data_IF_606155006653
#
_entry.id   IF_606155006653
#
_cell.length_a   1.000
_cell.length_b   1.000
_cell.length_c   1.000
_cell.angle_alpha   90.00
_cell.angle_beta   90.00
_cell.angle_gamma   90.00
#
_symmetry.space_group_name_H-M   'P 1'
#
loop_
_entity.id
_entity.type
_entity.pdbx_description
1 polymer ?
#
# COMPACT_ATOMS: atom_id res chain seq x y z
N UNK A 1 -30.92 -81.39 22.60
CA UNK A 1 -30.72 -79.88 23.30
C UNK A 1 -29.81 -79.20 22.44
N UNK A 2 -30.16 -77.80 22.04
CA UNK A 2 -29.46 -76.68 21.38
C UNK A 2 -27.87 -76.50 20.74
N UNK A 3 -27.87 -75.81 19.80
CA UNK A 3 -26.49 -76.11 19.18
C UNK A 3 -25.72 -74.94 19.40
N UNK A 4 -24.04 -75.17 18.77
CA UNK A 4 -23.28 -73.84 18.89
C UNK A 4 -22.68 -74.51 17.57
N UNK A 5 -22.65 -72.79 17.19
CA UNK A 5 -21.90 -72.71 15.26
C UNK A 5 -20.51 -72.56 15.03
N UNK A 6 -20.25 -72.69 14.41
CA UNK A 6 -18.49 -72.87 13.40
C UNK A 6 -18.95 -72.46 12.46
N UNK A 7 -18.00 -70.77 11.70
CA UNK A 7 -17.73 -70.38 10.54
C UNK A 7 -16.81 -71.25 9.40
N UNK A 8 -16.66 -71.49 8.86
CA UNK A 8 -15.59 -71.76 8.11
C UNK A 8 -15.03 -70.78 7.38
N UNK A 9 -13.75 -70.60 7.63
CA UNK A 9 -13.04 -69.97 6.41
C UNK A 9 -11.94 -70.72 5.59
N UNK A 10 -11.54 -70.34 4.28
CA UNK A 10 -10.89 -70.82 3.24
C UNK A 10 -10.79 -71.95 2.77
N UNK A 11 -11.28 -71.33 1.38
CA UNK A 11 -11.09 -72.50 0.65
C UNK A 11 -11.24 -71.53 -1.17
N UNK A 12 -10.71 -71.37 -1.85
CA UNK A 12 -9.19 -72.44 -2.65
C UNK A 12 -8.73 -71.47 -3.46
N UNK A 13 -7.51 -71.68 -2.92
CA UNK A 13 -6.44 -70.81 -4.06
C UNK A 13 -5.66 -72.49 -4.99
N UNK A 14 -5.84 -71.99 -6.23
CA UNK A 14 -5.29 -72.78 -7.40
C UNK A 14 -5.94 -74.49 -7.80
N UNK A 15 -6.99 -73.68 -8.81
CA UNK A 15 -6.37 -75.13 -9.91
C UNK A 15 -6.90 -73.95 -11.47
N UNK A 16 -5.71 -73.57 -11.92
CA UNK A 16 -5.09 -74.44 -13.01
C UNK A 16 -6.00 -74.72 -14.17
N UNK A 17 -5.92 -73.76 -15.41
CA UNK A 17 -4.87 -73.82 -16.43
C UNK A 17 -6.07 -74.54 -17.68
N UNK A 18 -6.07 -73.70 -19.20
CA UNK A 18 -6.40 -74.58 -20.06
C UNK A 18 -7.86 -74.81 -20.62
N UNK A 19 -8.70 -73.64 -21.16
CA UNK A 19 -9.51 -73.59 -22.36
C UNK A 19 -9.03 -72.84 -22.96
N UNK A 20 -8.09 -72.67 -23.84
CA UNK A 20 -7.88 -72.96 -25.15
C UNK A 20 -9.07 -72.21 -25.73
N UNK A 21 -8.21 -70.68 -26.81
CA UNK A 21 -8.63 -70.57 -27.92
C UNK A 21 -9.84 -70.28 -28.52
N UNK A 22 -10.43 -69.20 -28.63
CA UNK A 22 -10.16 -67.96 -30.18
C UNK A 22 -10.99 -67.06 -29.74
N UNK A 23 -10.66 -66.64 -31.06
CA UNK A 23 -11.62 -65.45 -31.30
C UNK A 23 -11.40 -63.82 -31.21
N UNK A 24 -10.42 -62.83 -32.14
CA UNK A 24 -11.02 -62.00 -32.91
C UNK A 24 -10.14 -60.83 -32.05
N UNK A 25 -9.28 -60.59 -32.75
CA UNK A 25 -8.36 -59.12 -33.05
C UNK A 25 -9.43 -58.20 -33.41
N UNK A 26 -9.90 -56.74 -32.78
CA UNK A 26 -10.25 -56.36 -32.88
C UNK A 26 -9.53 -54.66 -32.32
N UNK A 27 -8.11 -54.35 -32.84
CA UNK A 27 -7.98 -52.85 -32.16
C UNK A 27 -8.76 -51.48 -32.39
N UNK A 28 -8.99 -50.64 -31.39
CA UNK A 28 -9.85 -50.07 -31.68
C UNK A 28 -8.93 -49.04 -31.05
N UNK A 29 -8.07 -48.36 -31.31
CA UNK A 29 -7.70 -46.82 -30.84
C UNK A 29 -8.77 -46.04 -30.46
N UNK A 30 -9.15 -45.59 -29.95
CA UNK A 30 -9.75 -44.24 -28.87
C UNK A 30 -8.95 -43.73 -28.69
N UNK A 31 -9.39 -42.90 -29.94
CA UNK A 31 -8.87 -41.00 -29.97
C UNK A 31 -8.91 -40.53 -28.93
N UNK A 32 -8.74 -40.27 -27.73
CA UNK A 32 -9.33 -39.18 -27.12
C UNK A 32 -9.57 -37.71 -27.51
N UNK A 33 -10.65 -37.20 -27.87
CA UNK A 33 -11.17 -36.44 -28.32
C UNK A 33 -10.59 -34.95 -27.11
N UNK A 34 -9.47 -34.27 -27.93
CA UNK A 34 -9.15 -33.31 -26.73
C UNK A 34 -10.23 -32.07 -27.04
N UNK A 35 -10.74 -31.92 -26.03
CA UNK A 35 -11.98 -30.37 -25.78
C UNK A 35 -10.93 -29.60 -26.17
N UNK A 36 -11.73 -28.47 -27.18
CA UNK A 36 -10.80 -27.21 -27.66
C UNK A 36 -10.59 -26.72 -26.10
N UNK A 37 -9.80 -25.98 -25.48
CA UNK A 37 -9.46 -25.33 -24.61
C UNK A 37 -9.95 -23.93 -25.24
N UNK A 38 -10.81 -23.33 -24.21
CA UNK A 38 -10.82 -22.11 -24.70
C UNK A 38 -9.87 -21.14 -24.70
N UNK A 39 -9.43 -20.44 -25.23
CA UNK A 39 -8.11 -19.48 -24.97
C UNK A 39 -8.96 -18.50 -24.28
N UNK A 40 -9.00 -18.12 -23.21
CA UNK A 40 -9.51 -17.45 -22.30
C UNK A 40 -8.45 -16.13 -22.63
N UNK A 41 -8.81 -15.70 -23.79
CA UNK A 41 -8.13 -14.04 -23.82
C UNK A 41 -8.51 -13.41 -22.77
N UNK A 42 -7.63 -13.44 -21.79
CA UNK A 42 -7.63 -12.56 -20.69
C UNK A 42 -7.78 -10.75 -21.09
N UNK A 43 -8.64 -10.70 -21.31
CA UNK A 43 -8.95 -9.21 -21.75
C UNK A 43 -8.16 -8.34 -20.79
N UNK A 44 -7.18 -8.31 -21.02
CA UNK A 44 -5.93 -6.98 -20.29
C UNK A 44 -6.54 -6.18 -20.29
N UNK A 45 -6.90 -5.82 -18.79
CA UNK A 45 -7.73 -4.52 -18.55
C UNK A 45 -6.61 -3.32 -18.62
N UNK A 46 -7.47 -2.26 -19.19
CA UNK A 46 -6.81 -1.02 -20.53
C UNK A 46 -5.18 -1.04 -19.33
N UNK A 47 -3.95 -1.29 -20.03
CA UNK A 47 -2.53 -0.89 -18.87
C UNK A 47 -3.44 0.73 -18.76
N UNK A 48 -3.75 1.13 -17.31
CA UNK A 48 -3.93 2.45 -16.77
C UNK A 48 -2.29 2.92 -16.52
N UNK A 49 -1.27 2.89 -17.48
CA UNK A 49 0.12 3.13 -17.89
C UNK A 49 0.23 4.54 -18.15
N UNK A 50 -0.62 5.68 -17.99
CA UNK A 50 -0.60 6.70 -18.16
C UNK A 50 -0.40 7.14 -16.80
N UNK A 51 -0.69 6.25 -15.18
CA UNK A 51 -0.80 6.87 -14.03
C UNK A 51 -1.84 7.32 -13.36
N UNK A 52 -2.88 8.05 -14.13
CA UNK A 52 -3.92 7.65 -14.22
C UNK A 52 -4.99 7.61 -12.51
N UNK A 53 -4.77 6.47 -11.56
CA UNK A 53 -4.83 6.09 -10.32
C UNK A 53 -4.29 6.92 -9.83
N UNK A 54 -2.65 7.28 -9.64
CA UNK A 54 -1.89 7.92 -8.99
C UNK A 54 -2.39 9.12 -9.00
N UNK A 55 -2.61 10.04 -9.53
CA UNK A 55 -3.36 11.37 -10.58
C UNK A 55 -4.45 11.45 -9.54
N UNK A 56 -5.82 10.41 -9.10
CA UNK A 56 -6.55 10.47 -8.45
C UNK A 56 -6.53 10.65 -7.22
N UNK A 57 -5.28 10.37 -6.17
CA UNK A 57 -5.00 10.81 -4.77
C UNK A 57 -3.97 11.68 -4.99
N UNK A 58 -3.32 12.23 -5.66
CA UNK A 58 -2.24 12.92 -5.52
C UNK A 58 -2.12 14.41 -4.71
N UNK A 59 -3.43 14.90 -5.00
CA UNK A 59 -4.15 15.75 -4.11
C UNK A 59 -3.85 15.33 -2.72
N UNK A 60 -4.24 14.59 -2.28
CA UNK A 60 -3.39 14.14 -0.69
C UNK A 60 -2.65 14.54 -0.36
N UNK A 61 -1.79 13.89 -0.96
CA UNK A 61 0.15 13.88 -0.56
C UNK A 61 0.06 15.73 -0.93
N UNK A 62 -0.70 16.46 -1.71
CA UNK A 62 -0.42 17.76 -2.00
C UNK A 62 -0.39 18.68 -0.85
N UNK A 63 -1.52 17.80 0.26
CA UNK A 63 -2.03 18.75 0.90
C UNK A 63 -1.41 19.20 2.13
N UNK A 64 -1.76 20.23 2.77
CA UNK A 64 -0.45 20.51 3.88
C UNK A 64 -0.39 19.52 5.02
N UNK A 65 -1.23 19.03 4.95
CA UNK A 65 -0.92 17.94 6.46
C UNK A 65 -0.08 16.88 5.68
N UNK A 66 -0.07 16.78 4.77
CA UNK A 66 1.59 16.40 4.38
C UNK A 66 2.53 16.82 4.27
N UNK A 67 2.27 17.68 3.45
CA UNK A 67 3.11 19.08 2.80
C UNK A 67 3.91 19.71 3.90
N UNK A 68 3.84 19.43 5.28
CA UNK A 68 3.91 20.39 6.25
C UNK A 68 5.32 19.29 6.50
N UNK A 69 5.18 18.06 6.50
CA UNK A 69 6.16 16.91 7.37
C UNK A 69 7.45 16.66 5.65
N UNK A 70 6.94 16.99 4.42
CA UNK A 70 7.45 16.86 3.72
C UNK A 70 8.01 17.92 2.68
N UNK A 71 8.28 18.89 3.29
CA UNK A 71 8.79 20.33 3.23
C UNK A 71 9.88 20.24 2.95
N UNK A 72 10.72 21.19 1.70
CA UNK A 72 12.51 21.37 2.00
C UNK A 72 12.56 22.03 3.39
N UNK A 73 14.05 21.78 3.63
CA UNK A 73 14.76 22.29 4.86
C UNK A 73 14.69 21.28 6.19
N UNK A 74 15.13 21.73 7.17
CA UNK A 74 15.55 20.60 8.24
C UNK A 74 14.01 21.03 9.45
N UNK A 75 13.66 22.46 8.59
CA UNK A 75 12.29 21.83 10.33
C UNK A 75 10.68 21.68 9.63
N UNK A 76 9.73 21.31 10.18
CA UNK A 76 8.23 21.42 9.82
C UNK A 76 7.81 22.69 9.78
N UNK A 77 6.95 22.58 8.63
CA UNK A 77 5.76 23.79 8.42
C UNK A 77 4.78 23.76 9.28
N UNK A 78 3.35 24.24 9.36
CA UNK A 78 2.50 24.74 10.03
C UNK A 78 1.66 25.66 9.04
N UNK A 79 0.31 25.13 9.92
CA UNK A 79 -0.79 25.91 9.01
C UNK A 79 -1.17 25.01 7.79
N UNK A 80 -2.18 25.50 6.90
CA UNK A 80 -2.42 25.58 5.71
C UNK A 80 -1.49 26.76 4.30
N UNK A 81 -0.92 27.37 5.22
CA UNK A 81 -0.26 28.64 4.58
C UNK A 81 0.92 27.75 3.94
N UNK A 82 1.56 27.04 5.24
CA UNK A 82 2.93 26.68 5.18
C UNK A 82 3.86 27.26 5.73
N UNK A 83 3.73 28.04 6.83
CA UNK A 83 4.76 28.94 7.16
C UNK A 83 5.83 28.12 7.94
N UNK A 84 6.49 28.27 8.19
CA UNK A 84 7.82 27.68 9.23
C UNK A 84 7.26 27.49 10.53
N UNK A 85 7.63 26.22 11.43
CA UNK A 85 6.79 26.38 12.59
C UNK A 85 7.21 27.26 13.32
N UNK A 86 6.41 27.21 14.42
CA UNK A 86 6.46 28.66 15.40
C UNK A 86 7.33 28.60 16.38
N UNK A 87 7.87 27.95 16.95
CA UNK A 87 8.82 27.16 18.14
C UNK A 87 9.88 26.81 17.30
N UNK A 88 10.17 26.86 15.73
CA UNK A 88 11.81 26.83 15.21
C UNK A 88 12.13 25.63 15.30
N UNK A 89 11.24 24.34 15.90
CA UNK A 89 11.88 23.34 16.19
C UNK A 89 12.83 22.39 14.98
N UNK A 90 13.81 21.65 15.05
CA UNK A 90 14.44 21.39 13.93
C UNK A 90 14.62 20.03 14.05
N UNK A 91 14.14 18.99 12.75
CA UNK A 91 14.25 17.95 12.56
C UNK A 91 14.60 16.74 13.19
N UNK A 92 16.22 17.52 13.88
CA UNK A 92 17.13 16.63 14.60
C UNK A 92 17.35 15.31 13.72
N UNK A 93 18.23 14.30 14.47
CA UNK A 93 19.12 13.23 13.81
C UNK A 93 17.78 12.14 13.11
N UNK A 94 16.65 12.02 13.86
CA UNK A 94 15.90 10.93 13.96
C UNK A 94 14.93 11.58 13.69
N UNK A 95 14.46 12.57 13.01
CA UNK A 95 12.99 13.47 13.07
C UNK A 95 12.17 13.81 13.99
N UNK A 96 13.07 13.46 15.38
CA UNK A 96 12.14 13.96 16.84
C UNK A 96 12.59 14.91 17.47
N UNK A 97 13.55 15.77 16.97
CA UNK A 97 13.67 17.28 17.39
C UNK A 97 14.89 17.22 17.89
N UNK A 98 15.00 18.11 18.22
CA UNK A 98 17.02 18.31 18.75
C UNK A 98 16.94 18.90 19.68
N UNK A 99 17.91 18.38 20.76
CA UNK A 99 18.19 18.66 22.71
C UNK A 99 16.45 19.12 23.56
N UNK A 100 16.37 19.63 23.58
CA UNK A 100 15.08 20.18 24.60
C UNK A 100 13.73 20.31 23.98
N UNK A 101 14.05 20.71 22.10
CA UNK A 101 12.82 21.07 21.35
C UNK A 101 12.26 19.68 21.01
N UNK A 102 12.40 18.60 21.75
CA UNK A 102 11.75 17.57 20.96
C UNK A 102 10.19 17.38 20.55
N UNK A 103 9.94 16.77 19.68
CA UNK A 103 8.49 16.74 19.36
C UNK A 103 8.10 16.11 20.69
N UNK A 104 7.68 15.44 21.20
CA UNK A 104 7.09 15.07 22.34
C UNK A 104 7.25 15.68 23.78
N UNK A 105 7.39 16.85 23.83
CA UNK A 105 8.09 17.83 24.83
C UNK A 105 6.26 18.37 24.62
N UNK A 106 5.81 18.86 23.50
CA UNK A 106 4.50 19.64 23.39
C UNK A 106 3.55 18.67 22.65
N UNK A 107 3.73 17.75 21.73
CA UNK A 107 3.17 16.86 20.84
C UNK A 107 2.73 15.82 21.65
N UNK A 108 1.41 15.57 21.70
CA UNK A 108 0.62 14.41 22.48
C UNK A 108 0.58 13.21 21.37
N UNK A 109 -0.06 11.89 22.48
CA UNK A 109 -0.55 10.93 21.66
C UNK A 109 -2.06 11.76 21.03
N UNK A 110 -2.82 11.96 21.39
CA UNK A 110 -3.62 12.26 20.84
C UNK A 110 -4.38 14.44 20.76
N UNK A 111 -5.19 14.65 20.45
CA UNK A 111 -5.39 16.17 19.54
C UNK A 111 -5.64 16.71 21.46
N UNK A 112 -5.62 17.45 21.86
CA UNK A 112 -5.57 18.24 23.24
C UNK A 112 -7.26 19.13 23.32
N UNK A 113 -7.15 19.72 22.27
CA UNK A 113 -8.41 21.24 21.98
C UNK A 113 -7.92 22.00 21.04
N UNK A 114 -8.46 23.45 21.56
CA UNK A 114 -8.30 24.29 20.10
C UNK A 114 -7.10 24.64 21.09
N UNK A 115 -6.67 25.67 20.16
CA UNK A 115 -5.21 26.45 20.33
C UNK A 115 -3.70 25.63 20.93
N UNK A 116 -3.79 24.18 21.17
CA UNK A 116 -2.88 23.40 21.95
C UNK A 116 -2.45 23.09 20.55
N UNK A 117 -0.99 22.08 20.90
CA UNK A 117 -0.40 21.14 19.68
C UNK A 117 -1.33 19.90 19.42
N UNK A 118 -1.25 19.95 17.65
CA UNK A 118 -2.23 18.36 17.35
C UNK A 118 -1.05 16.84 18.07
N UNK A 119 -1.90 16.50 18.11
CA UNK A 119 -1.59 15.24 18.54
C UNK A 119 -2.00 14.11 17.84
N UNK A 120 -0.87 12.73 17.74
CA UNK A 120 -0.92 11.66 17.60
C UNK A 120 0.57 10.44 17.93
N UNK A 121 0.24 9.80 17.58
CA UNK A 121 1.14 8.51 18.19
C UNK A 121 2.36 8.69 16.79
N UNK A 122 3.80 8.66 17.87
CA UNK A 122 4.96 8.77 17.13
C UNK A 122 5.27 10.55 16.14
N UNK A 123 4.52 11.68 16.79
CA UNK A 123 4.53 12.62 16.43
C UNK A 123 6.02 12.61 15.60
N UNK A 124 6.22 12.73 14.68
CA UNK A 124 7.77 12.86 13.75
C UNK A 124 7.93 13.34 12.44
N UNK A 125 8.70 13.99 12.60
CA UNK A 125 9.28 14.03 10.76
C UNK A 125 9.92 12.76 9.94
N UNK A 126 9.91 12.57 9.08
CA UNK A 126 11.04 12.17 7.91
C UNK A 126 12.48 12.29 8.46
N UNK A 127 13.39 11.44 8.69
CA UNK A 127 14.87 11.55 9.44
C UNK A 127 15.38 12.26 7.94
N UNK A 128 16.25 12.49 8.41
CA UNK A 128 17.19 13.12 7.57
C UNK A 128 17.80 12.55 6.83
N UNK A 129 18.27 11.03 6.84
CA UNK A 129 19.03 10.12 5.88
C UNK A 129 17.72 9.74 4.27
N UNK A 130 16.55 9.84 4.87
CA UNK A 130 15.52 10.06 3.52
C UNK A 130 14.03 10.86 3.99
N UNK A 131 14.31 12.44 3.59
CA UNK A 131 13.59 13.26 4.42
C UNK A 131 12.14 13.60 3.83
N UNK A 132 12.02 12.81 2.67
CA UNK A 132 10.98 12.27 1.67
C UNK A 132 10.38 14.06 1.56
N UNK A 133 11.38 14.64 0.70
CA UNK A 133 10.78 16.19 -0.12
C UNK A 133 9.95 16.20 -1.37
N UNK A 134 9.04 16.11 -0.71
CA UNK A 134 8.26 16.58 -1.86
C UNK A 134 7.61 18.15 -2.91
N UNK A 135 7.97 18.81 -1.87
CA UNK A 135 8.10 19.92 -2.35
C UNK A 135 8.37 20.50 -3.13
N UNK A 136 7.98 21.42 -4.79
CA UNK A 136 8.47 21.28 -5.98
C UNK A 136 9.08 20.43 -6.90
N UNK A 137 8.29 19.13 -6.35
CA UNK A 137 7.85 18.18 -7.24
C UNK A 137 6.89 18.07 -8.31
N UNK A 138 7.22 17.69 -9.59
CA UNK A 138 5.93 16.85 -10.23
C UNK A 138 5.14 15.70 -9.31
N UNK A 139 4.36 15.18 -10.10
CA UNK A 139 3.03 14.44 -9.43
C UNK A 139 3.86 13.07 -9.92
N UNK A 140 4.46 13.15 -11.14
CA UNK A 140 5.42 11.69 -11.80
C UNK A 140 6.59 11.83 -10.54
N UNK A 141 7.31 12.99 -10.16
CA UNK A 141 7.99 12.64 -9.20
C UNK A 141 7.75 12.39 -8.05
N UNK A 142 6.81 12.83 -7.39
CA UNK A 142 6.30 12.35 -5.96
C UNK A 142 6.29 10.74 -6.06
N UNK A 143 5.23 10.34 -7.43
CA UNK A 143 4.85 8.51 -7.50
C UNK A 143 6.11 8.28 -7.39
N UNK A 144 7.32 8.61 -7.85
CA UNK A 144 8.70 7.83 -8.38
C UNK A 144 9.08 7.72 -6.79
N UNK A 145 9.53 8.99 -6.08
CA UNK A 145 10.21 9.05 -5.02
C UNK A 145 9.31 7.71 -4.22
N UNK A 146 7.92 7.87 -3.73
CA UNK A 146 7.26 7.38 -2.83
C UNK A 146 7.65 5.58 -3.08
N UNK A 147 7.49 5.42 -3.83
CA UNK A 147 7.99 4.23 -4.22
C UNK A 147 9.77 3.43 -4.26
N UNK A 148 10.83 4.46 -4.27
CA UNK A 148 11.67 4.13 -4.35
C UNK A 148 12.16 4.12 -2.94
N UNK A 149 12.85 2.99 -2.52
CA UNK A 149 12.86 2.39 -1.54
C UNK A 149 14.29 3.33 -0.47
N UNK A 150 14.85 3.76 -1.47
CA UNK A 150 16.24 4.96 -1.10
C UNK A 150 15.80 5.96 -0.75
N UNK A 151 14.39 6.63 -1.23
CA UNK A 151 13.73 7.65 -0.55
C UNK A 151 12.97 7.65 0.17
N UNK A 152 11.74 6.22 0.50
CA UNK A 152 11.15 6.40 1.67
C UNK A 152 10.98 5.39 2.59
N UNK A 153 12.21 5.66 3.58
CA UNK A 153 13.12 4.90 4.50
C UNK A 153 12.64 2.88 4.07
N UNK A 154 13.38 2.77 2.80
CA UNK A 154 13.56 1.18 2.49
C UNK A 154 12.16 0.77 2.62
N UNK A 155 10.90 1.34 2.37
CA UNK A 155 9.21 0.57 2.60
C UNK A 155 9.28 -0.34 1.00
N UNK A 156 8.87 -1.17 1.14
CA UNK A 156 8.27 -2.07 0.05
C UNK A 156 6.87 -1.32 -0.46
N UNK A 157 6.17 -1.74 -1.55
CA UNK A 157 4.76 -1.58 -1.84
C UNK A 157 3.84 -1.79 -0.87
N UNK A 158 3.66 -2.93 -0.06
CA UNK A 158 2.86 -2.89 0.47
C UNK A 158 2.78 -2.28 1.30
N UNK A 159 4.03 -1.80 2.48
CA UNK A 159 4.53 -1.33 3.26
C UNK A 159 4.22 -0.09 3.08
N UNK A 160 4.10 0.67 1.88
CA UNK A 160 3.88 2.60 1.66
C UNK A 160 2.41 2.53 1.47
N UNK A 161 1.29 0.93 0.91
CA UNK A 161 0.23 1.30 1.25
C UNK A 161 -0.44 1.47 2.97
N UNK A 162 0.55 0.69 3.66
CA UNK A 162 -0.02 0.46 5.11
C UNK A 162 0.37 1.42 5.54
N UNK A 163 1.46 2.59 5.15
CA UNK A 163 2.05 3.70 5.76
C UNK A 163 0.65 4.68 5.06
N UNK A 164 0.70 4.41 4.00
CA UNK A 164 -0.47 5.81 3.57
C UNK A 164 -1.38 5.62 4.34
N UNK A 165 -2.25 4.77 4.33
CA UNK A 165 -3.63 3.90 4.71
C UNK A 165 -4.41 4.14 6.11
N UNK A 166 -3.00 3.90 7.07
CA UNK A 166 -3.06 2.80 8.39
C UNK A 166 -2.28 3.73 9.47
N UNK A 167 -1.16 4.01 9.22
CA UNK A 167 -0.24 4.76 9.94
C UNK A 167 -0.65 6.04 10.55
N UNK A 168 -0.88 5.87 12.31
CA UNK A 168 -1.96 6.57 12.93
C UNK A 168 -1.34 8.26 12.83
N UNK A 169 0.03 8.58 12.77
CA UNK A 169 0.45 9.76 12.38
C UNK A 169 -0.32 10.23 10.67
N UNK A 170 -0.24 9.53 10.07
CA UNK A 170 -0.68 9.80 8.82
C UNK A 170 -2.36 10.19 8.96
N UNK A 171 -2.77 8.85 9.22
CA UNK A 171 -3.92 9.42 9.59
C UNK A 171 -4.67 10.43 10.73
N UNK A 172 -3.62 11.23 11.07
CA UNK A 172 -3.95 12.44 11.70
C UNK A 172 -4.85 13.67 10.81
N UNK A 173 -4.07 13.18 9.66
CA UNK A 173 -4.37 14.17 8.58
C UNK A 173 -5.90 14.53 8.22
N UNK A 174 -7.26 13.42 8.45
CA UNK A 174 -8.07 13.28 8.08
C UNK A 174 -8.81 13.73 9.76
N UNK A 175 -7.95 13.70 10.99
CA UNK A 175 -8.74 14.42 12.08
C UNK A 175 -7.91 14.93 12.98
N UNK A 176 -7.39 16.44 12.03
CA UNK A 176 -6.47 17.09 12.77
C UNK A 176 -6.41 18.20 14.10
N UNK A 177 -7.72 17.34 14.96
CA UNK A 177 -8.22 18.37 16.02
C UNK A 177 -8.90 19.77 15.75
N UNK A 178 -8.90 20.56 16.63
CA UNK A 178 -9.98 21.91 16.43
C UNK A 178 -9.21 22.90 15.90
N UNK A 179 -9.77 23.82 15.23
CA UNK A 179 -9.34 24.66 14.17
C UNK A 179 -8.40 24.85 12.86
N UNK A 180 -8.51 22.97 12.32
CA UNK A 180 -7.72 22.88 11.56
C UNK A 180 -8.38 21.92 10.56
N UNK A 181 -7.69 22.38 9.35
CA UNK A 181 -9.24 21.87 8.02
C UNK A 181 -8.12 20.30 7.85
N UNK A 182 -8.93 19.88 7.83
CA UNK A 182 -8.80 17.81 7.47
C UNK A 182 -8.77 17.99 5.86
N UNK A 183 -7.86 16.89 5.69
CA UNK A 183 -8.25 16.23 4.29
C UNK A 183 -9.71 16.12 3.38
N UNK A 184 -9.55 17.23 2.22
CA UNK A 184 -10.58 17.03 1.71
C UNK A 184 -11.49 15.77 1.28
N UNK A 185 -10.67 14.59 1.05
CA UNK A 185 -11.05 13.70 0.37
C UNK A 185 -11.17 12.46 1.24
N UNK A 186 -12.41 11.98 1.55
CA UNK A 186 -12.85 10.85 2.72
C UNK A 186 -11.06 9.90 2.74
N UNK A 187 -10.96 9.29 4.47
CA UNK A 187 -9.88 8.27 4.10
C UNK A 187 -10.37 6.99 3.49
N UNK A 188 -11.46 6.66 3.45
CA UNK A 188 -11.76 5.27 2.76
C UNK A 188 -11.66 5.67 1.29
N UNK A 189 -12.44 6.51 0.48
CA UNK A 189 -11.68 6.86 -0.50
C UNK A 189 -10.13 7.12 -0.65
N UNK A 190 -9.33 7.65 -0.26
CA UNK A 190 -8.36 7.92 -0.24
C UNK A 190 -7.76 6.78 0.06
N UNK A 191 -7.39 5.81 0.87
CA UNK A 191 -7.20 4.10 0.80
C UNK A 191 -7.49 3.40 -0.24
N UNK A 192 -9.30 3.24 -0.89
CA UNK A 192 -9.56 2.57 -2.19
C UNK A 192 -8.44 3.04 -3.19
N UNK A 193 -8.42 4.20 -3.63
CA UNK A 193 -7.66 5.01 -4.52
C UNK A 193 -5.94 4.56 -4.12
N UNK A 194 -5.38 4.36 -3.05
CA UNK A 194 -4.11 3.39 -3.13
C UNK A 194 -4.05 2.29 -3.54
N UNK A 195 -5.44 1.85 -3.15
CA UNK A 195 -4.91 0.28 -2.79
C UNK A 195 -5.50 -0.10 -4.45
N UNK A 196 -6.19 0.59 -5.41
CA UNK A 196 -6.03 0.04 -6.40
C UNK A 196 -5.07 0.75 -7.54
N UNK A 197 -4.38 1.64 -7.38
CA UNK A 197 -3.19 2.17 -7.72
C UNK A 197 -1.82 1.02 -7.56
N UNK A 198 -2.06 0.27 -5.81
CA UNK A 198 -1.36 -0.69 -6.00
C UNK A 198 -1.26 -1.65 -6.70
N UNK A 199 -2.76 -2.15 -6.75
CA UNK A 199 -3.04 -3.73 -7.77
C UNK A 199 -3.03 -3.05 -9.16
N UNK A 200 -3.02 -2.29 -9.64
CA UNK A 200 -2.90 -1.88 -11.09
C UNK A 200 -0.93 -2.16 -11.31
N UNK A 201 -0.15 -2.21 -10.42
CA UNK A 201 1.14 -1.92 -10.47
C UNK A 201 1.84 -0.86 -10.24
N UNK A 202 1.01 -0.06 -9.61
CA UNK A 202 1.70 1.56 -8.80
C UNK A 202 2.22 2.24 -10.23
N UNK A 203 1.49 2.49 -10.92
CA UNK A 203 2.08 3.18 -12.08
C UNK A 203 1.96 4.42 -12.21
N UNK A 204 3.07 5.49 -12.61
CA UNK A 204 3.88 6.57 -12.32
C UNK A 204 3.33 7.81 -13.47
N UNK A 205 2.04 8.79 -13.47
CA UNK A 205 2.46 9.61 -14.97
C UNK A 205 3.40 9.79 -15.06
N UNK A 206 3.19 10.18 -16.69
CA UNK A 206 4.36 10.96 -17.44
C UNK A 206 5.00 12.29 -16.96
N UNK A 207 5.96 12.69 -16.98
CA UNK A 207 6.05 13.94 -16.70
C UNK A 207 5.82 15.39 -17.41
N UNK A 208 4.43 14.92 -17.85
CA UNK A 208 3.31 15.98 -18.45
C UNK A 208 3.01 16.63 -17.66
N UNK A 209 2.67 16.42 -16.60
CA UNK A 209 1.82 16.92 -15.55
C UNK A 209 2.25 18.39 -14.11
N UNK A 210 1.24 19.22 -14.50
CA UNK A 210 1.62 20.26 -13.90
C UNK A 210 2.30 20.78 -12.93
N UNK A 211 3.71 21.20 -12.86
CA UNK A 211 4.36 21.97 -11.68
C UNK A 211 3.09 22.60 -10.94
N UNK A 212 3.21 22.32 -9.48
CA UNK A 212 2.77 23.16 -8.64
C UNK A 212 3.59 24.35 -8.50
N UNK A 213 2.49 25.61 -8.87
CA UNK A 213 3.55 26.89 -8.79
C UNK A 213 3.70 27.14 -7.03
N UNK A 214 4.60 27.31 -7.14
CA UNK A 214 5.34 28.30 -5.96
C UNK A 214 4.99 29.62 -5.92
N UNK A 215 4.18 29.60 -4.96
CA UNK A 215 3.78 30.88 -4.56
C UNK A 215 4.06 31.39 -3.22
N UNK A 216 5.08 31.47 -3.09
CA UNK A 216 5.79 31.68 -1.38
C UNK A 216 7.54 32.96 -1.67
N UNK A 217 6.63 33.74 -1.38
CA UNK A 217 8.00 34.83 -1.29
C UNK A 217 8.81 34.40 -0.26
N UNK A 218 10.18 34.63 -0.26
CA UNK A 218 10.57 34.93 0.78
C UNK A 218 11.61 33.62 0.86
N UNK A 219 13.06 33.44 1.08
CA UNK A 219 13.62 32.37 1.43
C UNK A 219 14.01 31.83 2.72
#
# INVERSE_FOLDING_TARGET
MKPLRASFRFLAVGIAVLIFAAAISFSVSISAAEKPSAETTAFAAPSTGDGALFTAFVSVLRHPRCMNCHSRGDFPRQGDDGHPHAMNVRRGPEGHGVTAEKCSTCHQDHNLGAHLPPGAPNWALPPPATPMIWQGLTDAQICRSIKDPKQNKNRNLDQLVEHLTEDKLVMWGWNPGEGRTPIPMPHEEFAAKVKQWQAAGATCPTETGKRAKLDVPGQ
#
